data_IF_180592113550
#
_entry.id   IF_180592113550
#
_cell.length_a   1.000
_cell.length_b   1.000
_cell.length_c   1.000
_cell.angle_alpha   90.00
_cell.angle_beta   90.00
_cell.angle_gamma   90.00
#
_symmetry.space_group_name_H-M   'P 1'
#
loop_
_entity.id
_entity.type
_entity.pdbx_description
1 polymer ?
#
# COMPACT_ATOMS: atom_id res chain seq x y z
N UNK A 1 -1.09 -6.00 -32.86
CA UNK A 1 -2.14 -4.55 -32.56
C UNK A 1 -1.99 -4.93 -30.88
N UNK A 2 -1.09 -3.97 -29.91
CA UNK A 2 -1.10 -4.22 -28.75
C UNK A 2 -2.47 -3.81 -28.55
N UNK A 3 -3.33 -4.73 -27.79
CA UNK A 3 -4.83 -4.62 -27.01
C UNK A 3 -3.91 -3.00 -25.97
N UNK A 4 -4.01 -2.76 -25.96
CA UNK A 4 -4.14 -1.26 -24.63
C UNK A 4 -5.29 -1.62 -23.93
N UNK A 5 -4.54 -2.30 -22.82
CA UNK A 5 -5.69 -1.67 -21.60
C UNK A 5 -6.57 -0.60 -21.39
N UNK A 6 -7.99 -0.60 -21.13
CA UNK A 6 -8.72 0.69 -21.02
C UNK A 6 -9.65 0.05 -20.39
N UNK A 7 -9.72 1.39 -18.91
CA UNK A 7 -11.07 1.02 -18.38
C UNK A 7 -10.76 -0.11 -17.06
N UNK A 8 -11.72 -0.89 -16.34
CA UNK A 8 -11.77 -1.35 -14.90
C UNK A 8 -11.43 -2.58 -15.59
N UNK A 9 -10.08 -3.26 -15.23
CA UNK A 9 -9.83 -4.69 -15.35
C UNK A 9 -9.67 -5.66 -14.30
N UNK A 10 -10.16 -6.72 -14.03
CA UNK A 10 -10.12 -7.86 -12.85
C UNK A 10 -9.42 -9.12 -13.62
N UNK A 11 -8.81 -9.57 -12.80
CA UNK A 11 -7.75 -10.33 -12.87
C UNK A 11 -8.02 -11.44 -11.65
N UNK A 12 -8.26 -13.18 -12.04
CA UNK A 12 -8.31 -14.06 -11.31
C UNK A 12 -7.58 -15.29 -10.96
N UNK A 13 -7.74 -15.69 -9.81
CA UNK A 13 -6.54 -16.91 -9.63
C UNK A 13 -7.58 -17.76 -10.34
N UNK A 14 -7.21 -19.42 -10.34
CA UNK A 14 -7.64 -20.36 -11.12
C UNK A 14 -8.90 -21.25 -10.12
N UNK A 15 -8.53 -20.97 -9.37
CA UNK A 15 -10.13 -21.35 -8.18
C UNK A 15 -11.25 -20.18 -8.48
N UNK A 16 -10.99 -19.63 -9.28
CA UNK A 16 -12.21 -18.18 -9.31
C UNK A 16 -12.38 -17.11 -8.43
N UNK A 17 -11.51 -17.47 -7.10
CA UNK A 17 -11.30 -15.91 -6.19
C UNK A 17 -10.55 -14.44 -7.34
N UNK A 18 -10.85 -13.36 -6.90
CA UNK A 18 -10.43 -12.75 -7.21
C UNK A 18 -8.91 -12.06 -7.11
N UNK A 19 -7.94 -11.44 -8.00
CA UNK A 19 -6.56 -11.60 -7.89
C UNK A 19 -6.03 -10.14 -7.84
N UNK A 20 -6.38 -9.58 -8.52
CA UNK A 20 -6.47 -7.90 -8.85
C UNK A 20 -7.26 -7.54 -9.23
N UNK A 21 -7.75 -6.15 -9.24
CA UNK A 21 -9.03 -5.08 -9.70
C UNK A 21 -8.00 -4.12 -9.76
N UNK A 22 -8.26 -3.43 -11.24
CA UNK A 22 -7.55 -1.57 -10.90
C UNK A 22 -8.36 -0.95 -12.95
N UNK A 23 -8.13 -0.12 -12.85
CA UNK A 23 -8.67 0.86 -13.58
C UNK A 23 -6.86 0.85 -14.54
N UNK A 24 -6.96 0.82 -15.94
CA UNK A 24 -6.27 1.30 -16.56
C UNK A 24 -6.65 2.43 -17.98
N UNK A 25 -5.74 3.25 -18.69
CA UNK A 25 -5.71 4.68 -19.27
C UNK A 25 -4.84 4.16 -19.95
N UNK A 26 -4.85 4.26 -21.64
CA UNK A 26 -3.61 3.48 -22.28
C UNK A 26 -2.74 2.74 -22.03
N UNK A 27 -3.12 1.46 -21.64
CA UNK A 27 -2.47 0.15 -21.15
C UNK A 27 -1.94 0.84 -20.20
N UNK A 28 -1.86 1.91 -19.03
CA UNK A 28 -1.01 2.16 -17.65
C UNK A 28 -1.91 2.08 -16.73
N UNK A 29 -1.78 1.41 -15.39
CA UNK A 29 -2.29 1.42 -14.34
C UNK A 29 -2.73 3.06 -13.62
N UNK A 30 -4.12 3.57 -13.25
CA UNK A 30 -4.40 4.60 -13.25
C UNK A 30 -5.63 4.86 -12.04
N UNK A 31 -5.01 4.91 -10.92
CA UNK A 31 -6.15 5.20 -9.91
C UNK A 31 -5.72 4.01 -8.89
N UNK A 32 -6.73 3.39 -8.31
CA UNK A 32 -6.38 2.52 -7.59
C UNK A 32 -6.18 0.95 -8.00
N UNK A 33 -5.23 -0.02 -7.56
CA UNK A 33 -5.08 -1.28 -7.67
C UNK A 33 -5.58 -1.57 -6.35
N UNK A 34 -6.64 -3.10 -6.12
CA UNK A 34 -6.66 -3.51 -4.99
C UNK A 34 -6.08 -5.13 -5.37
N UNK A 35 -5.68 -5.77 -4.63
CA UNK A 35 -4.85 -6.86 -4.84
C UNK A 35 -5.67 -7.89 -3.46
N UNK A 36 -6.00 -8.90 -3.76
CA UNK A 36 -6.12 -10.19 -2.87
C UNK A 36 -4.97 -11.58 -3.37
N UNK A 37 -5.23 -12.01 -1.89
CA UNK A 37 -4.72 -13.60 -1.91
C UNK A 37 -5.93 -14.63 -2.41
N UNK A 38 -5.12 -16.05 -2.60
CA UNK A 38 -5.88 -16.94 -3.30
C UNK A 38 -7.20 -17.30 -2.55
N UNK A 39 -6.95 -16.60 -0.50
CA UNK A 39 -7.67 -17.56 0.04
C UNK A 39 -8.56 -16.01 -0.12
N UNK A 40 -8.91 -14.64 -1.07
CA UNK A 40 -9.40 -14.07 -1.07
C UNK A 40 -9.86 -12.98 -0.37
N UNK A 41 -8.22 -12.76 0.73
CA UNK A 41 -8.37 -12.06 1.57
C UNK A 41 -7.31 -10.76 1.07
N UNK A 42 -8.02 -9.59 1.31
CA UNK A 42 -7.35 -7.96 0.75
C UNK A 42 -6.13 -8.69 0.95
N UNK A 43 -4.80 -7.72 0.19
CA UNK A 43 -3.12 -7.74 0.38
C UNK A 43 -3.14 -6.44 0.54
N UNK A 44 -3.40 -6.29 -0.48
CA UNK A 44 -2.73 -4.15 -1.06
C UNK A 44 -4.12 -3.88 -1.54
N UNK A 45 -3.69 -2.41 -1.56
CA UNK A 45 -4.58 -1.24 -1.89
C UNK A 45 -2.99 -0.45 -2.33
N UNK A 46 -3.34 -0.32 -3.86
CA UNK A 46 -2.26 0.89 -4.28
C UNK A 46 -2.02 1.71 -4.91
N UNK A 47 -1.99 3.11 -4.59
CA UNK A 47 -2.49 4.12 -6.00
C UNK A 47 -1.63 4.27 -6.52
N UNK A 48 -2.23 4.28 -8.59
CA UNK A 48 -1.48 4.61 -9.59
C UNK A 48 -1.51 5.75 -10.38
N UNK A 49 -0.65 6.50 -11.09
CA UNK A 49 -0.39 7.51 -11.40
C UNK A 49 0.27 7.28 -13.33
N UNK A 50 -0.61 7.12 -13.81
CA UNK A 50 0.30 7.57 -15.27
C UNK A 50 1.35 5.37 -15.17
N UNK A 51 0.75 4.73 -14.73
CA UNK A 51 1.26 3.28 -14.43
C UNK A 51 3.06 3.44 -13.08
N UNK A 52 2.76 4.15 -12.42
CA UNK A 52 3.47 4.40 -11.19
C UNK A 52 2.85 4.95 -9.85
N UNK A 53 3.63 4.11 -9.28
CA UNK A 53 2.96 4.23 -7.82
C UNK A 53 3.20 5.81 -7.35
N UNK A 54 1.83 6.26 -6.73
CA UNK A 54 1.28 7.52 -6.56
C UNK A 54 0.28 7.75 -5.40
N UNK A 55 0.23 8.16 -4.25
CA UNK A 55 -0.21 8.68 -2.95
C UNK A 55 -0.20 7.55 -2.24
N UNK A 56 -1.15 6.83 -1.62
CA UNK A 56 -1.28 5.86 -0.32
C UNK A 56 -0.99 4.51 -0.96
N UNK A 57 -0.17 3.78 -0.30
CA UNK A 57 -0.22 2.44 -0.13
C UNK A 57 -0.94 1.47 0.74
N UNK A 58 -1.19 0.55 1.52
CA UNK A 58 -2.04 0.13 1.91
C UNK A 58 -1.91 -1.43 1.81
N UNK A 59 -1.06 -1.93 3.35
CA UNK A 59 -0.99 -3.81 3.19
C UNK A 59 -1.71 -3.90 4.16
N UNK A 60 -2.56 -4.55 4.18
CA UNK A 60 -3.26 -5.62 5.35
C UNK A 60 -2.30 -6.89 6.03
N UNK A 61 -2.74 -7.29 6.53
CA UNK A 61 -2.18 -8.40 7.61
C UNK A 61 -2.14 -9.70 6.88
N UNK A 62 -1.89 -10.84 7.09
CA UNK A 62 -1.78 -11.85 6.54
C UNK A 62 -3.09 -12.80 6.36
N UNK A 63 -3.62 -12.14 7.52
CA UNK A 63 -5.26 -12.88 7.32
C UNK A 63 -6.18 -12.20 7.33
N UNK A 64 -5.71 -10.80 6.64
CA UNK A 64 -6.94 -9.84 5.72
C UNK A 64 -7.38 -9.01 6.46
N UNK A 65 -7.40 -9.15 7.89
CA UNK A 65 -8.20 -8.32 9.33
C UNK A 65 -8.25 -7.16 9.53
N UNK A 66 -6.48 -6.80 9.04
CA UNK A 66 -6.49 -5.00 9.73
C UNK A 66 -5.38 -4.50 9.06
N UNK A 67 -4.69 -3.42 8.66
CA UNK A 67 -3.83 -2.79 8.08
C UNK A 67 -2.91 -2.72 8.79
N UNK A 68 -1.67 -3.59 8.69
CA UNK A 68 -0.44 -3.78 9.26
C UNK A 68 0.77 -2.44 9.02
N UNK A 69 0.74 -2.22 7.68
CA UNK A 69 1.25 -0.95 7.16
C UNK A 69 0.78 -0.01 6.30
N UNK A 70 1.44 1.11 6.09
CA UNK A 70 0.98 2.51 4.80
C UNK A 70 2.12 3.10 4.98
N UNK A 71 2.06 3.05 3.24
CA UNK A 71 3.37 3.93 3.11
C UNK A 71 2.72 5.19 1.81
N UNK A 72 3.40 6.27 1.76
CA UNK A 72 3.52 7.27 0.68
C UNK A 72 3.99 7.38 -0.36
N UNK A 73 3.83 7.66 -1.76
CA UNK A 73 4.56 7.21 -2.86
C UNK A 73 4.57 8.48 -3.49
N UNK A 74 5.46 9.11 -4.08
CA UNK A 74 5.28 10.37 -5.47
C UNK A 74 6.61 9.81 -6.60
N UNK A 75 5.54 9.28 -7.89
CA UNK A 75 6.24 9.06 -8.93
C UNK A 75 7.41 7.76 -8.55
N UNK A 76 6.52 6.47 -7.84
CA UNK A 76 7.46 5.71 -7.63
C UNK A 76 8.76 5.62 -6.23
N UNK A 77 8.66 6.51 -5.75
CA UNK A 77 9.43 6.73 -4.75
C UNK A 77 8.55 6.77 -3.28
N UNK A 78 9.05 6.61 -1.96
CA UNK A 78 8.73 7.09 -0.88
C UNK A 78 8.86 8.25 -0.55
N UNK A 79 7.45 9.07 -0.57
CA UNK A 79 7.16 10.93 0.11
C UNK A 79 6.57 11.14 0.67
N UNK A 80 6.53 10.40 2.10
CA UNK A 80 5.89 10.88 3.05
C UNK A 80 6.14 10.29 4.28
N UNK A 81 4.65 10.00 4.72
CA UNK A 81 5.14 8.99 6.17
C UNK A 81 4.87 7.69 5.76
N UNK A 82 5.98 6.52 6.32
CA UNK A 82 5.50 5.50 6.59
C UNK A 82 5.17 4.59 7.93
N UNK A 83 4.17 4.16 7.87
CA UNK A 83 4.12 3.51 9.34
C UNK A 83 3.13 2.47 9.50
N UNK A 84 3.20 1.62 10.39
CA UNK A 84 3.33 0.27 11.01
C UNK A 84 2.16 0.62 11.98
N UNK A 85 1.56 -0.49 11.88
CA UNK A 85 0.14 -0.88 13.27
C UNK A 85 0.59 -1.67 13.92
N UNK A 86 -0.45 -1.58 14.72
CA UNK A 86 -0.67 -2.61 16.03
C UNK A 86 -2.36 -3.14 15.50
N UNK A 87 -2.60 -4.42 15.49
CA UNK A 87 -4.06 -4.92 15.48
C UNK A 87 -4.91 -4.19 15.96
N UNK A 88 -5.15 -3.10 16.90
CA UNK A 88 -6.53 -2.48 17.34
C UNK A 88 -6.00 -1.43 16.44
N UNK A 89 -5.19 -1.00 15.57
CA UNK A 89 -4.75 0.31 14.53
C UNK A 89 -3.96 0.97 15.39
N UNK A 90 -3.52 0.83 16.09
CA UNK A 90 -2.78 2.15 17.03
C UNK A 90 -0.98 2.08 16.28
N UNK A 91 -0.75 3.08 16.14
CA UNK A 91 0.36 3.19 15.29
C UNK A 91 1.41 2.64 16.05
N UNK A 92 2.32 1.87 15.54
CA UNK A 92 3.62 0.94 16.01
C UNK A 92 4.35 1.95 16.33
N UNK A 93 5.23 2.82 14.69
CA UNK A 93 5.81 2.96 13.95
C UNK A 93 5.84 4.12 13.39
N UNK A 94 6.44 5.02 13.14
CA UNK A 94 5.83 6.10 11.82
C UNK A 94 7.80 6.92 11.30
N UNK A 95 7.47 6.70 10.60
CA UNK A 95 9.04 7.34 9.99
C UNK A 95 8.87 7.91 8.96
N UNK A 96 8.80 9.23 8.53
CA UNK A 96 9.06 10.24 6.87
C UNK A 96 9.98 10.13 6.11
N UNK A 97 9.82 10.14 4.81
CA UNK A 97 10.79 9.76 3.79
C UNK A 97 10.23 11.19 2.76
N UNK A 98 11.25 11.46 1.79
CA UNK A 98 11.43 12.25 0.86
C UNK A 98 12.17 11.58 -0.14
N UNK A 99 11.72 11.91 -1.65
CA UNK A 99 12.20 11.09 -2.52
C UNK A 99 12.85 10.04 -2.39
N UNK A 100 12.72 9.23 -1.73
CA UNK A 100 13.20 7.47 -1.23
C UNK A 100 14.08 7.94 -0.48
N UNK A 101 14.57 8.94 0.43
CA UNK A 101 15.14 8.49 0.98
C UNK A 101 14.37 9.18 2.69
N UNK A 102 15.01 8.49 3.94
CA UNK A 102 14.53 8.40 5.03
C UNK A 102 14.83 10.29 5.59
N UNK A 103 13.72 10.63 5.99
CA UNK A 103 14.33 12.12 6.60
C UNK A 103 13.75 12.12 8.21
N UNK A 104 14.48 12.47 8.95
CA UNK A 104 14.36 12.76 10.26
C UNK A 104 14.33 11.42 10.91
N UNK A 105 13.93 11.24 12.50
CA UNK A 105 13.70 10.02 12.73
C UNK A 105 12.74 9.26 12.73
N UNK A 106 13.13 7.76 13.00
CA UNK A 106 12.29 6.91 13.50
C UNK A 106 11.56 7.39 14.84
N UNK A 107 9.89 7.36 14.96
CA UNK A 107 9.47 7.17 16.29
C UNK A 107 8.71 5.95 16.41
N UNK A 108 9.14 5.03 17.33
CA UNK A 108 7.92 3.42 18.15
C UNK A 108 7.40 3.92 19.23
N UNK A 109 6.09 3.41 19.11
CA UNK A 109 5.49 3.63 20.22
C UNK A 109 4.84 2.15 20.56
N UNK A 110 4.80 2.40 22.39
CA UNK A 110 3.88 0.78 23.42
C UNK A 110 2.28 0.77 22.44
N UNK A 111 1.88 0.02 22.88
CA UNK A 111 0.24 -0.36 22.78
C UNK A 111 -0.40 1.13 23.47
N UNK A 112 -0.15 1.44 24.55
CA UNK A 112 -0.60 2.35 25.24
C UNK A 112 -0.29 4.11 24.88
N UNK A 113 0.07 4.18 23.33
CA UNK A 113 0.52 5.24 23.19
C UNK A 113 2.08 5.95 23.69
N UNK A 114 2.82 5.31 24.23
CA UNK A 114 4.07 5.98 24.76
C UNK A 114 4.86 5.86 23.77
N UNK A 115 5.75 6.74 23.72
CA UNK A 115 6.76 6.77 23.03
C UNK A 115 7.96 5.67 23.46
N UNK A 116 8.33 4.74 22.73
CA UNK A 116 9.20 3.26 23.28
C UNK A 116 10.59 4.03 22.81
N UNK A 117 11.00 4.36 21.50
CA UNK A 117 12.02 4.70 20.95
C UNK A 117 12.12 5.70 19.91
N UNK A 118 12.77 6.51 20.31
CA UNK A 118 13.20 7.82 19.34
C UNK A 118 14.80 7.82 18.51
N UNK A 119 14.54 7.71 17.49
CA UNK A 119 16.13 6.69 16.71
C UNK A 119 16.38 8.60 15.63
N UNK A 120 17.31 9.29 15.52
CA UNK A 120 17.87 10.43 15.25
C UNK A 120 18.63 10.08 14.24
#
# INVERSE_FOLDING_TARGET
MQNEKNGLVTEYYENGEKKEEGFYRDGQLEGLLTVWGEDGQMQYEENYKAGMLYGLLTMYSVNGGWVHRTENYKEGKLDGLVQTFYEGGDVKMKSEYKAGQKIGATTWYLENGEVEEYTK
#
